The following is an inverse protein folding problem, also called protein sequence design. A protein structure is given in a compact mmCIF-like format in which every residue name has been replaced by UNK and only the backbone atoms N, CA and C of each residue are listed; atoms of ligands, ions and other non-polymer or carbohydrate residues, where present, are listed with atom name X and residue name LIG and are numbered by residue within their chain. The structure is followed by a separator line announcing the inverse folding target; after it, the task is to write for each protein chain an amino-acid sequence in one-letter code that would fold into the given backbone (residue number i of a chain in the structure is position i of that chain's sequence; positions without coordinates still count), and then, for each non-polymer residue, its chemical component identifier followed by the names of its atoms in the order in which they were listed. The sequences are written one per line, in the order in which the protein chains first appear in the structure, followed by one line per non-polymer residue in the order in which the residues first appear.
data_IF_844352674320
#
_entry.id   IF_844352674320
#
_cell.length_a   1.000
_cell.length_b   1.000
_cell.length_c   1.000
_cell.angle_alpha   90.00
_cell.angle_beta   90.00
_cell.angle_gamma   90.00
#
_symmetry.space_group_name_H-M   'P 1'
#
loop_
_entity.id
_entity.type
_entity.pdbx_description
1 polymer ?
#
# COMPACT_ATOMS: atom_id res chain seq x y z
N UNK A 1 0.56 20.90 21.85
CA UNK A 1 1.76 20.92 20.71
C UNK A 1 1.52 19.97 19.41
N UNK A 2 0.83 20.79 18.28
CA UNK A 2 0.55 20.22 17.22
C UNK A 2 1.98 19.86 16.13
N UNK A 3 2.64 18.26 16.96
CA UNK A 3 4.05 18.02 15.90
C UNK A 3 3.85 18.65 14.42
N UNK A 4 4.63 18.93 13.48
CA UNK A 4 4.39 19.42 11.91
C UNK A 4 4.79 18.69 11.95
N UNK A 5 4.12 17.35 10.80
CA UNK A 5 4.67 16.26 10.15
C UNK A 5 4.91 17.03 9.13
N UNK A 6 6.30 16.23 9.11
CA UNK A 6 7.04 16.46 7.53
C UNK A 6 6.65 14.95 6.70
N UNK A 7 6.69 15.13 5.37
CA UNK A 7 7.18 13.98 4.72
C UNK A 7 7.80 12.59 5.12
N UNK A 8 8.88 12.72 5.21
CA UNK A 8 9.70 11.81 6.11
C UNK A 8 9.17 10.85 6.99
N UNK A 9 8.55 11.97 8.14
CA UNK A 9 7.60 11.37 9.23
C UNK A 9 6.32 10.77 8.51
N UNK A 10 6.18 11.26 7.70
CA UNK A 10 4.60 10.03 7.61
C UNK A 10 5.30 9.25 6.38
N UNK A 11 6.37 8.89 5.48
CA UNK A 11 6.39 7.83 5.03
C UNK A 11 7.09 6.80 5.84
N UNK A 12 8.05 7.18 7.39
CA UNK A 12 8.28 6.35 8.16
C UNK A 12 7.31 5.55 8.84
N UNK A 13 6.31 6.48 9.18
CA UNK A 13 4.85 6.05 9.70
C UNK A 13 4.34 4.90 9.31
N UNK A 14 3.96 4.87 7.62
CA UNK A 14 3.26 4.45 6.75
C UNK A 14 3.93 3.17 6.78
N UNK A 15 5.00 3.43 6.22
CA UNK A 15 6.09 2.00 6.24
C UNK A 15 5.72 1.13 7.69
N UNK A 16 5.87 1.66 8.71
CA UNK A 16 5.62 1.19 10.05
C UNK A 16 4.37 0.55 10.14
N UNK A 17 3.08 1.17 9.37
CA UNK A 17 1.79 0.76 10.07
C UNK A 17 1.74 -0.38 8.60
N UNK A 18 2.51 -0.41 7.40
CA UNK A 18 1.93 -1.56 6.60
C UNK A 18 3.00 -2.86 7.19
N UNK A 19 4.31 -2.57 7.83
CA UNK A 19 4.72 -3.27 8.58
C UNK A 19 4.36 -4.40 9.57
N UNK A 20 3.44 -3.68 10.39
CA UNK A 20 2.68 -4.06 11.54
C UNK A 20 1.26 -4.85 11.26
N UNK A 21 0.84 -4.90 10.00
CA UNK A 21 -0.45 -5.04 9.47
C UNK A 21 0.46 -6.87 8.68
N UNK A 22 1.58 -6.93 8.33
CA UNK A 22 2.03 -7.91 7.29
C UNK A 22 2.45 -9.20 8.24
N UNK A 23 3.13 -8.53 9.28
CA UNK A 23 3.46 -9.51 10.44
C UNK A 23 2.39 -10.08 11.52
N UNK A 24 1.28 -9.59 11.22
CA UNK A 24 -0.05 -9.56 12.06
C UNK A 24 -0.53 -11.08 11.37
N UNK A 25 -0.69 -10.53 9.78
CA UNK A 25 -1.15 -11.53 8.74
C UNK A 25 -0.14 -12.82 8.60
N UNK A 26 1.08 -12.85 8.70
CA UNK A 26 1.98 -13.74 9.26
C UNK A 26 2.10 -14.50 10.38
N UNK A 27 1.84 -14.11 11.61
CA UNK A 27 1.28 -14.76 12.75
C UNK A 27 -0.18 -15.43 12.67
N UNK A 28 -1.04 -15.03 12.16
CA UNK A 28 -1.93 -15.91 11.17
C UNK A 28 -2.02 -16.91 10.86
N UNK A 29 -0.72 -17.34 10.15
CA UNK A 29 -0.57 -18.21 8.95
C UNK A 29 -1.03 -17.93 7.91
N UNK A 30 -1.19 -16.76 7.11
CA UNK A 30 -1.54 -16.11 6.14
C UNK A 30 -0.24 -16.43 4.67
N UNK A 31 -0.48 -16.82 3.64
CA UNK A 31 0.51 -17.37 2.28
C UNK A 31 0.69 -15.84 2.20
N UNK A 32 1.63 -15.19 1.60
CA UNK A 32 2.05 -14.01 1.17
C UNK A 32 1.01 -13.43 -0.21
N UNK A 33 0.35 -14.13 -0.91
CA UNK A 33 -0.62 -13.75 -1.82
C UNK A 33 -2.00 -13.64 -0.88
N UNK A 34 -2.29 -14.00 0.02
CA UNK A 34 -3.51 -13.83 0.59
C UNK A 34 -3.23 -12.51 1.79
N UNK A 35 -2.05 -12.19 2.04
CA UNK A 35 -1.60 -10.99 2.70
C UNK A 35 -1.85 -9.46 1.41
N UNK A 36 -1.28 -10.01 0.44
CA UNK A 36 -1.74 -9.08 -0.08
C UNK A 36 -2.92 -8.74 -0.57
N UNK A 37 -3.47 -9.63 -0.86
CA UNK A 37 -5.00 -9.32 -1.23
C UNK A 37 -6.10 -9.19 0.25
N UNK A 38 -5.55 -9.19 1.32
CA UNK A 38 -6.24 -8.60 2.18
C UNK A 38 -5.78 -6.94 2.58
N UNK A 39 -4.41 -7.14 2.44
CA UNK A 39 -4.37 -6.11 2.51
C UNK A 39 -4.94 -4.86 1.34
N UNK A 40 -4.65 -5.21 0.25
CA UNK A 40 -5.48 -4.60 -0.95
C UNK A 40 -7.07 -4.07 -0.73
N UNK A 41 -7.60 -4.99 -0.45
CA UNK A 41 -9.15 -5.01 -0.38
C UNK A 41 -9.19 -4.30 0.52
N UNK A 42 -8.55 -4.21 1.95
CA UNK A 42 -8.62 -2.81 2.82
C UNK A 42 -8.49 -1.98 2.85
N UNK A 43 -7.72 -1.62 1.68
CA UNK A 43 -7.37 -0.33 1.16
C UNK A 43 -8.54 0.08 -0.33
N UNK A 44 -8.58 -0.92 -0.57
CA UNK A 44 -9.87 -0.35 -1.42
C UNK A 44 -11.05 -0.17 -0.92
N UNK A 45 -11.46 -0.66 0.02
CA UNK A 45 -13.24 -0.54 1.08
C UNK A 45 -12.95 1.01 1.49
N UNK A 46 -11.75 1.64 1.83
CA UNK A 46 -10.88 2.91 2.53
C UNK A 46 -11.45 4.06 1.42
N UNK A 47 -10.63 3.52 0.70
CA UNK A 47 -10.74 4.74 -1.10
C UNK A 47 -12.00 4.42 -1.42
N UNK A 48 -12.77 3.24 -1.74
CA UNK A 48 -14.48 3.86 -2.03
C UNK A 48 -15.24 4.33 -1.43
N UNK A 49 -14.97 4.58 0.33
CA UNK A 49 -15.86 5.19 1.08
C UNK A 49 -15.59 7.09 0.78
N UNK A 50 -13.90 7.24 0.42
CA UNK A 50 -13.38 8.72 0.47
C UNK A 50 -13.86 9.33 -0.71
N UNK A 51 -13.86 8.53 -2.14
CA UNK A 51 -13.22 8.59 -3.66
C UNK A 51 -14.82 8.47 -4.44
N UNK A 52 -15.12 7.34 -3.83
CA UNK A 52 -16.17 6.15 -4.56
C UNK A 52 -15.84 5.27 -5.53
N UNK A 53 -16.48 3.78 -5.71
CA UNK A 53 -15.89 2.93 -5.91
C UNK A 53 -14.83 3.07 -7.53
N UNK A 54 -15.77 4.04 -8.57
CA UNK A 54 -14.89 3.91 -10.10
C UNK A 54 -13.64 4.74 -9.45
N UNK A 55 -13.39 6.04 -8.64
CA UNK A 55 -12.35 6.72 -8.80
C UNK A 55 -10.91 6.24 -7.79
N UNK A 56 -12.10 4.86 -6.52
CA UNK A 56 -10.69 4.26 -6.20
C UNK A 56 -10.40 3.15 -6.71
N UNK A 57 -10.99 2.51 -7.92
CA UNK A 57 -9.74 1.27 -8.46
C UNK A 57 -8.92 2.44 -9.74
N UNK A 58 -9.34 3.24 -10.14
CA UNK A 58 -8.64 3.78 -10.99
C UNK A 58 -7.34 4.76 -10.34
N UNK A 59 -7.52 5.14 -9.05
CA UNK A 59 -6.24 5.01 -7.99
C UNK A 59 -5.89 4.14 -7.70
N UNK A 60 -5.73 2.94 -7.61
CA UNK A 60 -4.95 2.11 -7.48
C UNK A 60 -4.17 1.31 -8.64
N UNK A 61 -4.95 1.57 -9.62
CA UNK A 61 -4.31 1.22 -10.51
C UNK A 61 -3.11 2.39 -11.33
N UNK A 62 -3.23 3.35 -11.06
CA UNK A 62 -2.37 4.52 -11.00
C UNK A 62 -1.11 4.20 -9.91
N UNK A 63 -1.23 3.26 -9.04
CA UNK A 63 -0.35 3.30 -8.10
C UNK A 63 0.50 2.32 -8.23
N UNK A 64 -0.40 1.19 -8.47
CA UNK A 64 0.12 -0.12 -9.39
C UNK A 64 1.22 -0.18 -10.61
N UNK A 65 0.83 1.07 -11.18
CA UNK A 65 1.83 1.75 -12.56
C UNK A 65 2.98 2.28 -12.04
N UNK A 66 2.83 3.18 -10.98
CA UNK A 66 3.66 3.87 -10.33
C UNK A 66 4.76 3.07 -9.62
N UNK A 67 4.27 1.71 -9.07
CA UNK A 67 5.51 1.00 -8.48
C UNK A 67 5.82 -0.21 -9.55
N UNK A 68 5.13 -0.42 -10.32
CA UNK A 68 5.87 -1.39 -11.72
C UNK A 68 7.12 -0.39 -11.91
N UNK A 69 7.15 1.30 -12.32
CA UNK A 69 8.42 1.85 -12.42
C UNK A 69 9.59 2.10 -11.28
N UNK A 70 8.96 1.77 -10.08
CA UNK A 70 10.09 1.94 -9.21
C UNK A 70 10.09 0.61 -8.51
N UNK A 71 9.86 -0.20 -8.93
CA UNK A 71 10.76 -1.42 -8.08
C UNK A 71 10.90 -2.56 -9.52
N UNK A 72 10.58 -2.59 -10.82
CA UNK A 72 11.24 -3.32 -11.63
C UNK A 72 12.49 -2.11 -11.78
N UNK A 73 13.72 -2.94 -11.68
CA UNK A 73 15.05 -2.18 -11.96
C UNK A 73 14.95 -2.05 -13.75
N UNK A 74 15.21 -0.26 -14.23
CA UNK A 74 15.99 0.05 -15.25
C UNK A 74 16.65 -0.70 -16.10
N UNK A 75 17.08 -1.77 -15.47
CA UNK A 75 18.37 -2.51 -16.31
C UNK A 75 18.06 -3.79 -16.58
N UNK A 76 16.78 -4.27 -16.27
CA UNK A 76 16.12 -5.78 -17.07
C UNK A 76 15.78 -5.77 -18.91
N UNK A 77 16.48 -4.17 -19.17
CA UNK A 77 16.01 -4.45 -20.89
C UNK A 77 17.68 -4.88 -21.43
N UNK A 78 18.33 -5.53 -21.28
CA UNK A 78 19.40 -6.22 -22.28
C UNK A 78 18.96 -7.33 -22.79
#
# INVERSE_FOLDING_TARGET
MIMEMTDDVFVAASRSVSLTVLEVCDALGLGSTDQADLAGAALVEILCQILGPFAAVERLRDIADRMEVQLIPTNSVQ
#
